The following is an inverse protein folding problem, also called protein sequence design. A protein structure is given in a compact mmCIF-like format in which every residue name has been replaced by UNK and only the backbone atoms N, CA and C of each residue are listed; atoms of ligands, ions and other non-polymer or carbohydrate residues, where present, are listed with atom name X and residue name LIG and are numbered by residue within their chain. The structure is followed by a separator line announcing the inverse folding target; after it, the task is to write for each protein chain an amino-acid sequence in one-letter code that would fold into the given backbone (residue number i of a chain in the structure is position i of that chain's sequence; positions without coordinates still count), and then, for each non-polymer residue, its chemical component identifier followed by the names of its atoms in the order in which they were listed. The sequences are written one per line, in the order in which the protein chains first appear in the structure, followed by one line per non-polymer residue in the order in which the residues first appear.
data_IF_187086779595
#
_entry.id   IF_187086779595
#
_cell.length_a   1.000
_cell.length_b   1.000
_cell.length_c   1.000
_cell.angle_alpha   90.00
_cell.angle_beta   90.00
_cell.angle_gamma   90.00
#
_symmetry.space_group_name_H-M   'P 1'
#
loop_
_entity.id
_entity.type
_entity.pdbx_description
1 polymer ?
#
# COMPACT_ATOMS: atom_id res chain seq x y z
N UNK A 1 -1.22 65.99 -25.78
CA UNK A 1 -1.64 64.70 -26.20
C UNK A 1 -1.52 63.36 -25.22
N UNK A 2 -2.15 62.54 -24.60
CA UNK A 2 -2.04 61.45 -23.45
C UNK A 2 -2.06 60.77 -24.38
N UNK A 3 -1.32 59.34 -24.24
CA UNK A 3 -2.09 58.09 -25.09
C UNK A 3 -2.00 57.45 -23.98
N UNK A 4 -3.43 56.63 -24.16
CA UNK A 4 -3.78 55.68 -23.51
C UNK A 4 -2.79 54.23 -23.67
N UNK A 5 -2.27 53.87 -22.13
CA UNK A 5 -1.81 52.83 -21.53
C UNK A 5 -2.82 51.04 -22.00
N UNK A 6 -2.11 50.34 -22.99
CA UNK A 6 -2.95 49.03 -23.41
C UNK A 6 -3.32 48.72 -22.32
N UNK A 7 -4.71 48.46 -21.38
CA UNK A 7 -5.16 47.61 -20.59
C UNK A 7 -4.88 46.07 -20.70
N UNK A 8 -3.63 45.34 -20.38
CA UNK A 8 -3.75 44.38 -20.32
C UNK A 8 -5.03 43.35 -19.80
N UNK A 9 -5.52 42.58 -20.55
CA UNK A 9 -6.64 41.54 -20.72
C UNK A 9 -6.11 40.62 -19.30
N UNK A 10 -6.52 40.90 -18.28
CA UNK A 10 -6.41 39.69 -17.04
C UNK A 10 -6.83 38.50 -17.58
N UNK A 11 -5.97 37.22 -18.12
CA UNK A 11 -5.87 36.41 -18.67
C UNK A 11 -7.28 35.54 -17.52
N UNK A 12 -8.07 35.04 -18.35
CA UNK A 12 -9.21 34.29 -17.63
C UNK A 12 -8.65 32.89 -16.88
N UNK A 13 -9.16 32.82 -15.62
CA UNK A 13 -8.58 31.52 -14.68
C UNK A 13 -8.19 30.88 -15.37
N UNK A 14 -7.52 29.97 -15.36
CA UNK A 14 -7.16 28.82 -15.78
C UNK A 14 -8.21 27.48 -15.32
N UNK A 15 -9.33 27.08 -16.27
CA UNK A 15 -10.29 26.00 -15.84
C UNK A 15 -9.89 24.75 -14.91
N UNK A 16 -10.02 24.75 -14.03
CA UNK A 16 -9.70 24.25 -13.00
C UNK A 16 -9.80 22.40 -13.74
N UNK A 17 -8.91 21.48 -13.94
CA UNK A 17 -8.99 20.14 -13.89
C UNK A 17 -9.21 19.49 -12.78
N UNK A 18 -10.06 18.35 -12.51
CA UNK A 18 -10.24 17.22 -11.88
C UNK A 18 -8.94 16.43 -11.80
N UNK A 19 -8.47 15.69 -10.54
CA UNK A 19 -7.61 14.86 -10.64
C UNK A 19 -7.74 13.70 -11.25
N UNK A 20 -9.23 13.49 -11.82
CA UNK A 20 -9.64 12.67 -12.64
C UNK A 20 -9.08 12.73 -14.31
N UNK A 21 -9.69 13.93 -14.98
CA UNK A 21 -9.21 14.21 -16.14
C UNK A 21 -7.58 14.52 -16.10
N UNK A 22 -7.01 14.88 -15.41
CA UNK A 22 -5.27 14.91 -15.48
C UNK A 22 -5.08 13.40 -15.75
N UNK A 23 -5.51 12.18 -14.74
CA UNK A 23 -5.23 11.32 -15.01
C UNK A 23 -5.92 10.00 -16.32
N UNK A 24 -6.60 10.64 -16.57
CA UNK A 24 -7.20 10.49 -18.07
C UNK A 24 -6.54 10.61 -19.20
N UNK A 25 -6.18 11.94 -19.04
CA UNK A 25 -5.04 12.34 -20.47
C UNK A 25 -3.75 12.44 -20.24
N UNK A 26 -2.99 11.13 -19.00
CA UNK A 26 -1.58 10.69 -18.81
C UNK A 26 -1.13 9.91 -19.89
N UNK A 27 0.08 10.38 -20.17
CA UNK A 27 0.92 9.99 -20.91
C UNK A 27 1.49 8.10 -20.53
N UNK A 28 1.32 7.32 -21.68
CA UNK A 28 1.98 6.16 -21.68
C UNK A 28 2.88 5.79 -20.41
N UNK A 29 3.88 7.21 -20.80
CA UNK A 29 5.31 6.94 -20.38
C UNK A 29 5.26 7.23 -18.59
N UNK A 30 4.29 8.04 -18.17
CA UNK A 30 3.70 8.21 -16.43
C UNK A 30 3.37 7.07 -15.78
N UNK A 31 3.22 5.12 -16.74
CA UNK A 31 2.78 4.67 -16.08
C UNK A 31 3.64 3.46 -16.00
N UNK A 32 4.06 1.97 -14.91
CA UNK A 32 4.98 1.50 -15.32
C UNK A 32 4.13 -0.17 -14.96
N UNK A 33 4.85 -1.23 -15.07
CA UNK A 33 3.76 -2.06 -14.74
C UNK A 33 5.09 -2.57 -13.58
N UNK A 34 4.01 -3.00 -12.45
CA UNK A 34 4.96 -3.53 -11.23
C UNK A 34 6.00 -4.54 -11.70
N UNK A 35 7.14 -4.92 -11.05
CA UNK A 35 7.86 -6.22 -11.36
C UNK A 35 7.19 -7.42 -10.78
N UNK A 36 7.00 -8.75 -11.59
CA UNK A 36 6.49 -9.94 -11.17
C UNK A 36 6.80 -10.68 -9.85
N UNK A 37 8.22 -10.45 -9.97
CA UNK A 37 8.15 -11.40 -8.88
C UNK A 37 8.64 -10.17 -7.45
N UNK A 38 8.15 -9.23 -7.53
CA UNK A 38 7.40 -8.34 -6.47
C UNK A 38 5.81 -8.40 -6.07
N UNK A 39 4.95 -9.05 -7.25
CA UNK A 39 3.91 -8.83 -6.45
C UNK A 39 3.46 -10.63 -6.45
N UNK A 40 2.53 -10.24 -5.65
CA UNK A 40 1.50 -11.44 -5.01
C UNK A 40 0.16 -11.19 -5.98
N UNK A 41 0.00 -12.79 -5.70
CA UNK A 41 -1.85 -12.80 -6.23
C UNK A 41 -2.29 -13.59 -5.07
N UNK A 42 -3.30 -13.28 -3.88
CA UNK A 42 -3.83 -13.78 -2.90
C UNK A 42 -5.35 -14.08 -3.70
N UNK A 43 -5.93 -15.11 -3.41
CA UNK A 43 -6.95 -15.72 -4.56
C UNK A 43 -7.70 -15.86 -3.31
N UNK A 44 -9.47 -15.43 -3.25
CA UNK A 44 -9.84 -15.96 -2.32
C UNK A 44 -11.56 -16.52 -3.19
N UNK A 45 -12.38 -16.71 -2.39
CA UNK A 45 -13.95 -17.14 -3.16
C UNK A 45 -14.29 -16.02 -3.93
N UNK A 46 -14.62 -14.87 -3.57
CA UNK A 46 -15.15 -13.71 -4.04
C UNK A 46 -13.75 -13.01 -5.09
N UNK A 47 -12.68 -13.32 -5.27
CA UNK A 47 -12.21 -12.98 -6.78
C UNK A 47 -10.67 -12.89 -5.87
N UNK A 48 -9.48 -12.26 -6.75
CA UNK A 48 -8.19 -11.78 -6.69
C UNK A 48 -7.64 -10.27 -5.82
N UNK A 49 -7.20 -10.56 -4.83
CA UNK A 49 -6.35 -9.43 -4.29
C UNK A 49 -4.68 -9.23 -4.84
N UNK A 50 -4.36 -8.24 -5.73
CA UNK A 50 -3.28 -8.20 -6.27
C UNK A 50 -2.67 -7.29 -5.29
N UNK A 51 -1.11 -7.56 -4.78
CA UNK A 51 -0.15 -7.09 -3.77
C UNK A 51 1.39 -6.46 -3.93
N UNK A 52 1.60 -5.45 -3.91
CA UNK A 52 3.23 -4.95 -4.57
C UNK A 52 3.76 -5.39 -3.47
N UNK A 53 4.65 -5.53 -2.94
CA UNK A 53 5.97 -6.27 -1.94
C UNK A 53 7.02 -4.99 -2.31
N UNK A 54 7.33 -4.73 -0.99
CA UNK A 54 8.36 -3.08 -0.90
C UNK A 54 10.12 -3.85 -0.41
N UNK A 55 10.87 -4.58 -1.66
CA UNK A 55 12.11 -5.12 -0.91
C UNK A 55 13.20 -3.86 -0.76
N UNK A 56 12.93 -2.70 -1.04
CA UNK A 56 13.83 -1.60 -0.79
C UNK A 56 13.93 -1.46 0.72
N UNK A 57 12.23 -1.56 1.21
CA UNK A 57 12.03 -1.17 2.59
C UNK A 57 12.62 -2.62 3.48
N UNK A 58 12.31 -3.62 2.95
CA UNK A 58 12.17 -4.74 3.98
C UNK A 58 12.94 -6.01 3.01
N UNK A 59 14.54 -5.86 2.45
CA UNK A 59 14.70 -7.09 1.65
C UNK A 59 14.68 -8.00 2.28
N UNK A 60 14.82 -8.36 4.04
CA UNK A 60 15.04 -9.61 4.46
C UNK A 60 13.20 -10.65 4.43
N UNK A 61 12.35 -9.76 4.87
CA UNK A 61 10.87 -9.91 4.97
C UNK A 61 10.14 -10.66 3.60
N UNK A 62 10.53 -9.18 2.55
CA UNK A 62 10.15 -9.73 1.06
C UNK A 62 10.78 -10.99 0.76
N UNK A 63 12.43 -10.70 0.98
CA UNK A 63 13.13 -12.84 0.72
C UNK A 63 12.09 -14.07 1.35
N UNK A 64 12.01 -13.75 2.20
CA UNK A 64 10.80 -14.92 3.21
C UNK A 64 9.86 -15.32 2.53
N UNK A 65 8.51 -14.14 2.28
CA UNK A 65 7.40 -14.06 2.07
C UNK A 65 7.56 -14.66 0.24
N UNK A 66 8.78 -14.29 -0.25
CA UNK A 66 8.53 -14.85 -1.78
C UNK A 66 9.12 -16.61 -1.65
N UNK A 67 10.18 -16.65 -0.67
CA UNK A 67 10.05 -18.60 -0.39
C UNK A 67 8.77 -18.89 -0.19
N UNK A 68 8.14 -18.31 1.08
CA UNK A 68 6.82 -19.29 1.56
C UNK A 68 5.98 -19.13 0.21
N UNK A 69 5.24 -17.75 -0.80
CA UNK A 69 4.54 -17.92 -1.70
C UNK A 69 5.34 -19.16 -2.53
N UNK A 70 6.49 -19.57 -2.84
CA UNK A 70 7.13 -20.36 -3.92
C UNK A 70 6.62 -22.07 -3.37
N UNK A 71 6.64 -22.00 -1.96
CA UNK A 71 7.00 -23.20 -1.24
C UNK A 71 4.65 -23.03 -0.52
N UNK A 72 3.87 -22.84 -1.18
CA UNK A 72 2.75 -22.53 -0.98
C UNK A 72 2.26 -22.61 0.69
N UNK A 73 2.95 -21.72 1.20
CA UNK A 73 2.72 -21.65 2.57
C UNK A 73 1.12 -21.41 2.79
N UNK A 74 0.87 -20.27 2.19
CA UNK A 74 -0.49 -20.00 2.57
C UNK A 74 -1.93 -20.52 2.50
N UNK A 75 -1.54 -21.44 0.93
CA UNK A 75 -2.12 -22.71 0.59
C UNK A 75 -3.26 -23.33 1.42
N UNK A 76 -4.34 -22.69 1.71
CA UNK A 76 -5.75 -23.31 2.45
C UNK A 76 -5.73 -22.93 4.08
N UNK A 77 -4.82 -21.77 4.09
CA UNK A 77 -5.07 -20.62 5.40
C UNK A 77 -6.04 -20.00 5.33
N UNK A 78 -6.22 -18.81 6.30
CA UNK A 78 -7.13 -17.91 6.28
C UNK A 78 -6.85 -16.65 6.65
N UNK A 79 -7.83 -16.13 6.31
CA UNK A 79 -7.93 -14.96 6.89
C UNK A 79 -8.77 -14.98 8.31
N UNK A 80 -8.20 -14.96 9.34
CA UNK A 80 -8.59 -15.38 10.70
C UNK A 80 -8.47 -13.96 11.59
N UNK A 81 -8.59 -13.00 11.33
CA UNK A 81 -8.95 -11.72 12.13
C UNK A 81 -9.11 -10.85 10.86
N UNK A 82 -10.33 -10.34 11.82
CA UNK A 82 -11.07 -8.68 10.95
C UNK A 82 -11.38 -7.76 12.11
N UNK A 83 -10.48 -6.62 12.02
CA UNK A 83 -10.62 -5.92 13.38
C UNK A 83 -11.13 -4.36 12.51
N UNK A 84 -12.31 -3.98 13.30
CA UNK A 84 -13.25 -3.01 12.76
C UNK A 84 -12.15 -1.44 12.78
N UNK A 85 -12.31 -0.48 11.66
CA UNK A 85 -11.70 0.51 11.65
C UNK A 85 -10.05 0.38 11.65
N UNK A 86 -9.72 -0.89 11.31
CA UNK A 86 -7.95 -1.20 11.56
C UNK A 86 -7.73 -2.20 10.29
N UNK A 87 -7.57 -3.57 11.14
CA UNK A 87 -6.72 -4.63 9.62
C UNK A 87 -7.25 -5.61 9.88
N UNK A 88 -7.13 -6.36 8.68
CA UNK A 88 -7.98 -7.61 8.41
C UNK A 88 -6.32 -8.48 8.59
N UNK A 89 -6.18 -9.77 8.93
CA UNK A 89 -4.82 -10.45 9.06
C UNK A 89 -5.03 -11.97 8.95
N UNK A 90 -3.58 -11.99 8.50
CA UNK A 90 -4.07 -13.47 7.68
C UNK A 90 -2.63 -14.34 7.90
N UNK A 91 -2.73 -15.96 7.82
CA UNK A 91 -1.68 -16.76 8.31
C UNK A 91 -1.85 -17.74 8.84
N UNK A 92 -1.22 -18.41 9.39
CA UNK A 92 -1.38 -19.53 10.14
C UNK A 92 -2.48 -19.05 11.80
N UNK A 93 -3.66 -19.53 11.78
CA UNK A 93 -4.27 -19.22 13.08
C UNK A 93 -4.06 -20.03 14.27
N UNK A 94 -3.00 -21.35 13.99
CA UNK A 94 -2.13 -22.01 14.96
C UNK A 94 -0.41 -22.26 14.97
N UNK A 95 -0.18 -21.21 14.37
CA UNK A 95 1.36 -20.76 14.68
C UNK A 95 1.63 -20.86 16.17
N UNK A 96 0.61 -20.08 17.06
CA UNK A 96 1.37 -20.74 18.13
C UNK A 96 1.84 -21.97 18.87
N UNK A 97 0.84 -22.80 18.75
CA UNK A 97 0.69 -24.24 18.79
C UNK A 97 1.40 -25.48 17.94
N UNK A 98 3.04 -25.52 18.49
CA UNK A 98 3.88 -26.30 17.84
C UNK A 98 3.92 -27.58 17.33
N UNK A 99 2.52 -28.07 17.57
CA UNK A 99 1.98 -29.69 16.94
C UNK A 99 1.33 -29.10 15.72
N UNK A 100 0.41 -28.50 16.07
CA UNK A 100 -0.34 -27.61 14.74
C UNK A 100 -0.09 -26.88 13.61
N UNK A 101 1.08 -25.84 13.71
CA UNK A 101 1.70 -24.89 13.17
C UNK A 101 1.96 -25.77 11.82
N UNK A 102 1.74 -24.89 10.65
CA UNK A 102 2.31 -24.94 9.30
C UNK A 102 3.86 -24.89 9.14
N UNK A 103 4.58 -25.76 8.72
CA UNK A 103 5.73 -26.01 8.42
C UNK A 103 6.26 -24.58 7.34
N UNK A 104 7.01 -23.71 7.47
CA UNK A 104 7.51 -22.61 6.76
C UNK A 104 8.25 -22.96 5.69
N UNK A 105 8.54 -24.28 5.20
CA UNK A 105 9.49 -24.82 4.57
C UNK A 105 11.28 -24.31 4.99
N UNK A 106 11.45 -24.03 3.45
CA UNK A 106 13.01 -23.18 3.46
C UNK A 106 12.92 -21.91 4.20
N UNK A 107 11.72 -21.28 4.20
CA UNK A 107 11.97 -19.89 4.90
C UNK A 107 12.77 -19.63 6.14
N UNK A 108 13.38 -19.16 6.14
CA UNK A 108 13.86 -18.20 7.55
C UNK A 108 13.01 -18.40 8.65
N UNK A 109 14.02 -18.40 10.06
CA UNK A 109 13.24 -18.88 11.05
C UNK A 109 13.59 -17.79 11.75
N UNK A 110 13.99 -16.59 11.28
CA UNK A 110 14.49 -15.11 12.42
C UNK A 110 15.25 -14.40 11.36
N UNK A 111 14.62 -13.23 11.55
CA UNK A 111 14.60 -12.03 10.65
C UNK A 111 14.83 -10.21 11.30
N UNK A 112 15.68 -9.96 11.11
CA UNK A 112 16.03 -8.54 11.81
C UNK A 112 14.74 -7.39 11.73
N UNK A 113 14.09 -6.84 12.48
CA UNK A 113 13.70 -6.03 12.44
C UNK A 113 13.37 -5.00 11.36
N UNK A 114 13.20 -4.64 10.21
CA UNK A 114 13.02 -3.69 9.08
C UNK A 114 11.73 -2.67 8.98
N UNK A 115 11.79 -1.68 10.16
CA UNK A 115 10.75 -0.83 10.51
C UNK A 115 11.17 0.86 10.00
N UNK A 116 12.43 0.68 9.18
CA UNK A 116 12.85 2.07 8.62
C UNK A 116 14.50 1.91 7.81
N UNK A 117 15.14 2.55 7.33
CA UNK A 117 16.23 2.48 6.29
C UNK A 117 16.78 4.37 6.03
N UNK A 118 17.82 3.82 5.97
CA UNK A 118 18.86 5.62 5.51
C UNK A 118 17.75 5.90 4.41
N UNK A 119 17.88 7.04 4.61
CA UNK A 119 17.71 7.83 3.54
C UNK A 119 18.04 8.38 2.07
N UNK A 120 19.82 7.65 2.27
CA UNK A 120 20.27 7.99 1.22
C UNK A 120 20.29 6.82 0.29
N UNK A 121 20.50 7.78 -1.09
CA UNK A 121 20.37 6.65 -1.74
C UNK A 121 19.06 5.99 -2.71
N UNK A 122 17.70 7.05 -1.69
CA UNK A 122 16.15 6.73 -1.77
C UNK A 122 15.68 7.74 -2.95
N UNK A 123 15.39 7.46 -4.13
CA UNK A 123 14.59 8.64 -5.06
C UNK A 123 13.42 9.17 -4.22
N UNK A 124 13.24 10.24 -3.55
CA UNK A 124 11.99 10.71 -2.83
C UNK A 124 11.30 11.62 -3.10
N UNK A 125 10.18 11.69 -3.94
CA UNK A 125 9.17 12.43 -4.49
C UNK A 125 8.71 13.13 -3.19
N UNK A 126 8.81 14.12 -2.64
CA UNK A 126 8.41 14.67 -1.68
C UNK A 126 6.60 15.15 -2.01
N UNK A 127 6.14 15.36 -1.05
CA UNK A 127 5.18 15.85 -0.98
C UNK A 127 5.00 17.43 -0.06
N UNK A 128 4.16 18.20 -0.45
CA UNK A 128 4.16 19.75 -0.45
C UNK A 128 3.87 20.09 1.44
N UNK A 129 3.18 18.94 1.55
CA UNK A 129 2.21 18.88 2.97
C UNK A 129 3.07 18.13 3.73
N UNK A 130 3.98 18.35 5.27
CA UNK A 130 3.99 17.66 6.07
C UNK A 130 2.52 17.04 6.98
N UNK A 131 2.66 15.93 7.81
CA UNK A 131 1.56 15.06 8.86
C UNK A 131 2.17 15.65 10.05
N UNK A 132 1.29 15.03 10.78
CA UNK A 132 1.53 15.03 12.37
C UNK A 132 2.69 13.68 12.82
N UNK A 133 2.71 13.02 11.52
CA UNK A 133 3.62 11.99 11.54
C UNK A 133 4.81 11.60 11.11
N UNK A 134 5.39 12.56 10.48
CA UNK A 134 6.52 12.69 9.69
C UNK A 134 7.16 14.27 9.35
N UNK A 135 8.45 14.79 9.64
CA UNK A 135 8.45 16.11 9.32
C UNK A 135 8.60 15.95 8.17
N UNK A 136 8.92 15.20 6.98
CA UNK A 136 8.49 14.72 5.49
C UNK A 136 7.95 13.74 5.45
N UNK A 137 6.65 14.04 4.16
CA UNK A 137 6.33 12.91 3.64
C UNK A 137 6.37 12.94 1.96
N UNK A 138 6.05 11.67 1.74
CA UNK A 138 6.09 11.45 0.53
C UNK A 138 6.06 10.28 -0.42
N UNK A 139 6.58 9.70 -1.44
CA UNK A 139 6.38 8.52 -1.92
C UNK A 139 8.21 8.00 -2.53
N UNK A 140 8.48 6.72 -2.45
CA UNK A 140 9.46 5.91 -2.59
C UNK A 140 9.21 5.22 -3.84
N UNK A 141 9.56 5.14 -5.04
CA UNK A 141 8.39 4.13 -5.79
C UNK A 141 7.36 4.54 -5.73
N UNK A 142 6.54 3.34 -5.48
CA UNK A 142 5.14 3.11 -5.46
C UNK A 142 4.39 3.02 -3.49
N UNK A 143 5.81 3.20 -3.10
CA UNK A 143 5.23 3.33 -1.51
C UNK A 143 5.37 4.47 -0.63
N UNK A 144 3.94 5.10 -0.06
CA UNK A 144 4.08 6.17 0.61
C UNK A 144 4.95 6.29 1.80
N UNK A 145 5.66 6.79 2.01
CA UNK A 145 6.82 7.17 3.23
C UNK A 145 6.58 8.35 4.12
N UNK A 146 7.02 8.20 5.20
CA UNK A 146 7.61 9.18 6.15
C UNK A 146 8.82 9.25 6.27
N UNK A 147 9.72 10.82 6.40
CA UNK A 147 10.97 10.51 7.00
C UNK A 147 11.30 11.94 7.89
N UNK A 148 12.11 11.48 8.43
CA UNK A 148 12.55 13.08 9.44
C UNK A 148 13.90 13.14 8.72
N UNK A 149 14.46 12.88 7.44
CA UNK A 149 15.82 12.96 6.81
C UNK A 149 16.63 12.39 6.89
N UNK A 150 17.12 11.62 7.68
CA UNK A 150 18.18 10.68 8.27
C UNK A 150 17.61 9.07 7.65
N UNK A 151 16.21 8.82 8.37
CA UNK A 151 15.55 7.94 8.25
C UNK A 151 14.21 7.86 7.50
N UNK A 152 14.03 6.67 6.25
CA UNK A 152 12.98 6.62 5.68
C UNK A 152 12.26 5.84 6.08
N UNK A 153 10.76 5.79 6.36
CA UNK A 153 9.59 4.44 6.59
C UNK A 153 8.94 4.43 5.73
N UNK A 154 8.00 3.39 5.27
CA UNK A 154 6.70 2.86 5.08
C UNK A 154 5.45 3.65 5.93
N UNK A 155 4.61 4.20 5.72
CA UNK A 155 3.79 4.73 5.64
C UNK A 155 2.39 3.83 6.05
N UNK A 156 1.75 3.37 7.15
CA UNK A 156 0.74 2.57 7.77
C UNK A 156 -0.42 3.35 7.32
N UNK A 157 -0.56 3.28 5.89
CA UNK A 157 -1.89 4.25 4.98
C UNK A 157 -2.87 2.99 4.91
N UNK A 158 -4.05 3.42 4.31
CA UNK A 158 -5.12 2.30 3.88
C UNK A 158 -4.62 1.43 2.92
N UNK A 159 -4.68 0.10 2.92
CA UNK A 159 -4.15 -0.80 1.97
C UNK A 159 -2.64 -1.47 1.83
N UNK A 160 -2.00 -0.80 3.01
CA UNK A 160 -0.84 -0.98 3.44
C UNK A 160 -0.74 -2.68 3.83
N UNK A 161 0.63 -3.28 3.35
CA UNK A 161 0.63 -4.74 3.85
C UNK A 161 1.78 -4.79 5.15
N UNK A 162 1.60 -5.01 6.72
CA UNK A 162 2.86 -5.32 7.61
C UNK A 162 2.89 -6.97 7.89
N UNK A 163 3.77 -7.02 8.36
CA UNK A 163 4.44 -8.40 8.89
C UNK A 163 4.05 -8.27 10.07
N UNK A 164 3.17 -9.10 10.43
CA UNK A 164 2.85 -9.23 12.10
C UNK A 164 3.82 -9.45 13.00
N UNK A 165 4.07 -9.25 14.28
CA UNK A 165 4.92 -9.70 15.59
C UNK A 165 4.52 -9.53 16.71
N UNK A 166 5.20 -10.33 17.48
CA UNK A 166 5.11 -10.07 18.98
C UNK A 166 5.27 -9.34 19.73
N UNK A 167 5.83 -9.22 20.96
CA UNK A 167 6.40 -8.39 21.75
C UNK A 167 8.51 -7.45 20.92
N UNK A 168 8.83 -8.98 20.92
CA UNK A 168 10.34 -8.72 20.39
C UNK A 168 10.12 -8.26 19.33
N UNK A 169 10.58 -7.33 18.62
CA UNK A 169 11.46 -6.74 17.17
C UNK A 169 11.52 -7.41 16.41
N UNK A 170 12.11 -8.46 16.40
CA UNK A 170 12.40 -9.09 15.62
C UNK A 170 12.05 -10.88 15.62
N UNK A 171 10.65 -10.85 16.00
CA UNK A 171 9.49 -11.62 15.87
C UNK A 171 8.70 -11.72 14.93
N UNK A 172 9.25 -11.45 14.38
CA UNK A 172 7.98 -11.21 12.66
C UNK A 172 8.99 -11.99 11.53
N UNK A 173 8.38 -13.30 11.01
CA UNK A 173 8.54 -13.76 10.08
C UNK A 173 8.49 -13.62 8.67
N UNK A 174 7.54 -12.63 8.33
CA UNK A 174 6.72 -12.41 7.15
C UNK A 174 5.38 -13.70 6.99
N UNK A 175 5.06 -14.63 7.84
CA UNK A 175 4.11 -15.42 7.41
C UNK A 175 2.60 -15.45 8.50
N UNK A 176 2.69 -14.21 9.00
CA UNK A 176 1.53 -13.71 9.71
C UNK A 176 1.72 -12.42 9.23
N UNK A 177 0.78 -11.85 7.92
CA UNK A 177 0.19 -10.82 7.25
C UNK A 177 -0.72 -10.10 7.58
N UNK A 178 -0.78 -8.44 7.96
CA UNK A 178 -2.39 -8.14 7.78
C UNK A 178 -2.23 -6.62 6.92
N UNK A 179 -3.37 -6.36 6.79
CA UNK A 179 -3.75 -5.19 5.77
C UNK A 179 -4.09 -4.23 6.25
N UNK A 180 -4.17 -3.00 5.79
CA UNK A 180 -4.84 -2.21 6.99
C UNK A 180 -6.35 -1.88 6.12
N UNK A 181 -7.55 -1.69 6.93
CA UNK A 181 -8.35 -1.77 6.44
C UNK A 181 -9.19 -0.53 6.79
N UNK A 182 -8.89 -0.11 7.62
CA UNK A 182 -9.51 1.11 8.46
C UNK A 182 -8.85 2.52 8.54
N UNK A 183 -8.78 3.77 9.48
CA UNK A 183 -8.10 4.57 9.90
C UNK A 183 -6.43 4.29 9.57
N UNK A 184 -5.57 5.13 8.93
CA UNK A 184 -4.28 5.17 8.98
C UNK A 184 -3.69 4.66 10.29
N UNK A 185 -3.04 3.73 10.83
CA UNK A 185 -2.94 3.58 12.17
C UNK A 185 -1.47 4.03 12.31
N UNK A 186 -0.81 5.58 11.76
CA UNK A 186 0.42 5.90 12.23
C UNK A 186 0.84 5.73 13.27
N UNK A 187 0.78 5.52 14.29
CA UNK A 187 1.17 5.30 15.13
C UNK A 187 1.88 4.01 15.23
N UNK A 188 1.80 3.34 14.25
CA UNK A 188 2.53 1.48 13.99
C UNK A 188 3.84 2.06 13.30
N UNK A 189 4.26 3.09 12.64
CA UNK A 189 5.20 3.90 11.68
C UNK A 189 6.53 3.75 12.80
N UNK A 190 7.33 3.06 12.15
CA UNK A 190 8.62 2.63 12.71
C UNK A 190 8.80 1.52 14.11
N UNK A 191 6.97 0.84 14.11
CA UNK A 191 7.22 -0.04 15.36
C UNK A 191 6.71 -0.95 14.59
N UNK A 192 6.74 -1.86 13.03
CA UNK A 192 6.44 -3.17 12.65
C UNK A 192 6.65 -3.17 11.25
N UNK A 193 7.29 -3.77 10.64
CA UNK A 193 7.67 -4.34 9.47
C UNK A 193 6.77 -3.87 8.38
N UNK A 194 6.42 -2.66 7.83
CA UNK A 194 5.74 -2.81 6.52
C UNK A 194 6.24 -3.21 5.38
N UNK A 195 5.49 -4.51 4.41
CA UNK A 195 6.74 -5.43 3.52
C UNK A 195 5.77 -5.03 1.97
N UNK A 196 4.93 -4.26 1.93
CA UNK A 196 3.93 -3.83 0.66
C UNK A 196 2.52 -2.73 1.26
N UNK A 197 2.11 -3.18 -0.32
CA UNK A 197 0.70 -2.74 -0.16
C UNK A 197 -0.11 -3.58 -0.96
N UNK A 198 -1.43 -3.47 -0.88
CA UNK A 198 -2.60 -3.74 -2.08
C UNK A 198 -2.70 -2.79 -3.59
N UNK A 199 -2.62 -3.60 -4.41
CA UNK A 199 -2.90 -2.47 -5.66
C UNK A 199 -3.98 -2.66 -5.83
N UNK A 200 -4.41 -3.77 -5.52
CA UNK A 200 -6.12 -3.94 -6.52
C UNK A 200 -6.94 -5.28 -5.64
N UNK A 201 -7.93 -5.12 -5.27
CA UNK A 201 -9.29 -6.06 -4.59
C UNK A 201 -9.36 -5.61 -3.13
N UNK A 202 -9.19 -4.44 -2.77
CA UNK A 202 -9.23 -3.81 -1.33
C UNK A 202 -10.61 -3.84 -1.06
N UNK A 203 -11.45 -3.58 -1.88
CA UNK A 203 -13.12 -4.16 -1.31
C UNK A 203 -13.15 -5.63 -0.93
N UNK A 204 -12.77 -6.26 -1.82
CA UNK A 204 -12.76 -7.62 -1.32
C UNK A 204 -12.12 -7.98 -0.04
N UNK A 205 -11.73 -6.93 1.10
CA UNK A 205 -10.40 -7.39 2.26
C UNK A 205 -11.67 -6.49 3.17
N UNK A 206 -12.08 -5.04 2.65
CA UNK A 206 -12.59 -4.10 3.55
C UNK A 206 -14.42 -4.73 3.88
N UNK A 207 -14.68 -5.69 3.06
CA UNK A 207 -16.38 -6.33 2.87
C UNK A 207 -16.36 -7.18 4.02
N UNK A 208 -15.16 -7.99 4.37
CA UNK A 208 -14.82 -9.29 5.36
C UNK A 208 -15.66 -8.49 6.33
N UNK A 209 -16.66 -9.60 6.73
CA UNK A 209 -17.56 -9.87 8.15
C UNK A 209 -16.26 -9.27 9.12
N UNK A 210 -16.73 -8.31 10.31
CA UNK A 210 -15.85 -8.26 11.36
C UNK A 210 -15.75 -8.90 12.52
N UNK A 211 -14.33 -9.90 12.79
CA UNK A 211 -14.64 -10.73 14.10
C UNK A 211 -15.06 -9.72 15.45
N UNK A 212 -15.24 -10.51 16.57
CA UNK A 212 -16.05 -10.20 18.13
C UNK A 212 -14.88 -9.25 18.37
N UNK A 213 -15.29 -8.11 19.32
CA UNK A 213 -14.54 -7.45 20.06
C UNK A 213 -13.79 -7.97 20.95
N UNK A 214 -12.40 -7.42 21.57
CA UNK A 214 -12.31 -6.50 21.04
C UNK A 214 -11.29 -6.46 20.13
N UNK A 215 -10.60 -7.19 19.69
CA UNK A 215 -9.50 -7.76 18.47
C UNK A 215 -10.15 -8.12 17.09
N UNK A 216 -10.97 -8.85 17.15
CA UNK A 216 -11.63 -9.10 16.07
C UNK A 216 -11.47 -10.58 15.30
N UNK A 217 -10.58 -11.53 15.95
CA UNK A 217 -10.16 -12.75 16.21
C UNK A 217 -11.40 -13.85 15.81
N UNK A 218 -11.62 -14.55 15.02
CA UNK A 218 -12.64 -14.92 14.87
C UNK A 218 -12.56 -16.65 15.93
N UNK A 219 -13.24 -17.16 16.72
CA UNK A 219 -13.14 -17.82 17.46
C UNK A 219 -13.63 -19.36 17.16
N UNK A 220 -14.14 -19.20 15.60
CA UNK A 220 -14.81 -20.54 14.62
C UNK A 220 -14.16 -20.61 13.99
N UNK A 221 -12.83 -21.56 13.10
CA UNK A 221 -12.67 -21.70 12.22
C UNK A 221 -13.48 -21.31 10.80
N UNK A 222 -15.02 -22.40 10.82
CA UNK A 222 -16.19 -21.62 9.87
C UNK A 222 -16.33 -20.05 9.84
N UNK A 223 -16.13 -18.88 10.29
CA UNK A 223 -16.17 -17.82 10.33
C UNK A 223 -14.87 -17.17 9.19
N UNK A 224 -13.57 -17.50 9.72
CA UNK A 224 -12.66 -17.54 8.77
C UNK A 224 -12.52 -17.63 7.34
N UNK A 225 -12.40 -16.58 6.39
CA UNK A 225 -12.12 -16.41 5.04
C UNK A 225 -11.37 -16.82 4.95
N UNK A 226 -11.14 -18.25 3.57
CA UNK A 226 -10.44 -18.90 3.42
C UNK A 226 -9.45 -18.45 2.29
N UNK A 227 -8.43 -18.46 2.23
CA UNK A 227 -7.24 -18.30 0.80
C UNK A 227 -7.27 -19.49 0.61
N UNK A 228 -7.69 -19.25 -0.95
CA UNK A 228 -7.41 -20.40 -2.04
C UNK A 228 -5.92 -20.92 -2.45
N UNK A 229 -5.08 -18.98 -2.64
CA UNK A 229 -4.00 -19.79 -2.74
C UNK A 229 -3.13 -17.94 -2.25
N UNK A 230 -1.55 -18.12 -2.30
CA UNK A 230 -1.18 -16.71 -2.29
C UNK A 230 0.06 -17.08 -3.43
N UNK A 231 0.59 -16.76 -4.62
CA UNK A 231 1.41 -16.66 -5.31
C UNK A 231 2.12 -15.74 -5.96
N UNK A 232 3.28 -15.82 -6.32
CA UNK A 232 4.24 -14.89 -7.23
C UNK A 232 3.17 -14.57 -8.63
N UNK A 233 3.57 -13.36 -9.19
CA UNK A 233 3.08 -13.23 -10.16
C UNK A 233 4.08 -13.94 -11.26
N UNK A 234 5.33 -14.07 -10.87
CA UNK A 234 6.39 -14.78 -11.86
C UNK A 234 6.50 -15.61 -11.97
N UNK A 235 5.52 -16.61 -11.35
CA UNK A 235 5.35 -18.13 -10.94
C UNK A 235 4.09 -18.54 -12.01
N UNK A 236 3.54 -17.37 -12.71
CA UNK A 236 2.77 -17.70 -13.75
C UNK A 236 3.32 -17.41 -14.63
N UNK A 237 2.10 -18.07 -16.17
CA UNK A 237 2.64 -17.95 -17.49
C UNK A 237 2.46 -16.60 -17.92
N UNK A 238 2.83 -15.71 -18.66
CA UNK A 238 2.26 -14.32 -18.82
C UNK A 238 1.38 -13.81 -19.18
N UNK A 239 0.56 -14.75 -19.63
CA UNK A 239 -1.25 -14.20 -20.35
C UNK A 239 -2.10 -14.62 -19.22
N UNK A 240 -1.10 -15.28 -17.92
CA UNK A 240 -1.97 -15.45 -16.99
C UNK A 240 -2.18 -14.18 -16.19
N UNK A 241 -1.09 -13.89 -16.23
CA UNK A 241 -0.62 -12.22 -15.54
C UNK A 241 -1.71 -11.22 -15.69
N UNK A 242 -2.25 -10.17 -14.46
CA UNK A 242 -2.95 -9.03 -14.90
C UNK A 242 -1.86 -8.32 -15.51
N UNK A 243 -2.31 -7.47 -17.01
CA UNK A 243 -1.73 -6.57 -16.99
C UNK A 243 -2.21 -5.01 -16.69
N UNK A 244 -1.49 -4.61 -15.53
CA UNK A 244 -2.01 -3.96 -14.18
C UNK A 244 -0.63 -2.86 -14.11
N UNK A 245 -0.92 -1.30 -14.26
CA UNK A 245 -0.14 -0.35 -14.60
C UNK A 245 -0.02 0.41 -12.96
N UNK A 246 0.75 1.19 -12.67
CA UNK A 246 0.51 2.10 -11.60
C UNK A 246 1.26 3.67 -12.12
N UNK A 247 0.62 4.42 -11.83
CA UNK A 247 0.75 5.47 -11.91
C UNK A 247 2.34 5.91 -11.17
N UNK A 248 3.32 6.29 -12.07
CA UNK A 248 4.68 7.01 -11.68
C UNK A 248 4.68 7.75 -10.30
N UNK A 249 5.09 7.79 -9.27
CA UNK A 249 4.95 9.58 -8.19
C UNK A 249 5.97 9.88 -8.59
N UNK A 250 6.95 9.81 -9.34
CA UNK A 250 7.80 11.59 -10.44
C UNK A 250 7.53 11.73 -11.48
N UNK A 251 6.49 11.74 -11.77
CA UNK A 251 5.84 11.99 -13.08
C UNK A 251 5.13 13.10 -12.69
N UNK A 252 5.09 14.29 -13.93
CA UNK A 252 4.16 15.46 -13.79
C UNK A 252 2.72 15.33 -13.18
N UNK A 253 2.08 14.20 -14.16
CA UNK A 253 1.07 13.57 -13.70
C UNK A 253 0.30 13.54 -12.58
N UNK A 254 1.08 12.95 -11.63
CA UNK A 254 1.02 12.35 -10.41
C UNK A 254 1.09 14.13 -9.44
N UNK A 255 2.28 14.60 -9.80
CA UNK A 255 2.19 16.22 -9.26
C UNK A 255 0.69 17.18 -9.38
N UNK A 256 0.20 17.17 -10.61
CA UNK A 256 -0.77 17.48 -10.37
C UNK A 256 -1.64 16.80 -10.43
N UNK A 257 -2.04 15.65 -10.08
CA UNK A 257 -3.32 14.82 -9.84
C UNK A 257 -2.78 15.45 -7.98
N UNK A 258 -1.76 14.97 -7.58
CA UNK A 258 -1.79 15.90 -5.38
C UNK A 258 -2.14 17.43 -5.61
N UNK A 259 -2.06 18.27 -6.59
CA UNK A 259 -2.00 19.76 -6.97
C UNK A 259 -3.55 19.75 -6.87
N UNK A 260 -4.32 18.50 -7.67
CA UNK A 260 -5.85 18.75 -7.64
C UNK A 260 -6.58 18.58 -6.54
N UNK A 261 -6.26 17.72 -6.05
CA UNK A 261 -6.64 17.13 -5.05
C UNK A 261 -6.47 18.04 -3.71
N UNK A 262 -5.41 18.64 -3.52
CA UNK A 262 -5.00 19.97 -2.77
C UNK A 262 -6.06 21.11 -2.46
N UNK A 263 -6.04 21.64 -3.90
CA UNK A 263 -6.06 22.87 -3.79
C UNK A 263 -8.17 22.57 -4.51
N UNK A 264 -8.35 21.59 -4.62
CA UNK A 264 -9.82 21.51 -5.13
C UNK A 264 -10.81 22.88 -4.86
N UNK A 265 -11.36 22.97 -6.11
CA UNK A 265 -12.36 24.29 -5.83
C UNK A 265 -13.08 23.93 -7.38
N UNK A 266 -14.30 23.54 -6.96
CA UNK A 266 -15.26 23.26 -8.42
C UNK A 266 -16.69 23.27 -7.86
N UNK A 267 -17.84 23.26 -8.76
CA UNK A 267 -19.24 23.05 -8.20
C UNK A 267 -19.21 22.77 -6.42
N UNK A 268 -18.70 21.57 -5.88
CA UNK A 268 -19.08 21.20 -4.72
C UNK A 268 -17.95 21.81 -3.79
N UNK A 269 -16.90 21.25 -3.93
CA UNK A 269 -15.79 22.40 -2.88
C UNK A 269 -16.51 23.94 -3.52
N UNK A 270 -16.30 24.32 -2.41
CA UNK A 270 -16.12 26.51 -2.54
C UNK A 270 -15.43 26.84 -1.83
N UNK A 271 -14.05 26.13 -1.17
CA UNK A 271 -12.78 26.37 -0.62
C UNK A 271 -11.87 25.05 -0.63
N UNK A 272 -10.64 25.54 -1.10
CA UNK A 272 -9.69 24.76 -0.87
C UNK A 272 -9.33 24.75 0.20
N UNK A 273 -8.74 22.99 0.52
CA UNK A 273 -8.32 22.85 1.90
C UNK A 273 -6.74 23.49 1.78
N UNK A 274 -6.02 23.87 0.99
CA UNK A 274 -4.27 24.07 0.51
C UNK A 274 -3.22 23.10 1.58
N UNK A 275 -4.11 21.72 1.51
CA UNK A 275 -3.45 20.61 2.58
C UNK A 275 -3.41 19.44 1.84
N UNK A 276 -2.75 18.37 2.04
CA UNK A 276 -3.10 16.99 1.89
C UNK A 276 -2.65 16.12 2.34
N UNK A 277 -2.94 15.29 3.63
CA UNK A 277 -2.19 14.30 4.15
C UNK A 277 -1.72 13.14 3.18
N UNK A 278 -0.34 12.79 3.52
CA UNK A 278 0.10 11.99 2.83
C UNK A 278 -1.06 10.26 2.67
N UNK A 279 -1.78 9.51 3.45
CA UNK A 279 -2.31 8.74 3.48
C UNK A 279 -3.74 8.89 2.42
N UNK A 280 -4.42 9.74 2.63
CA UNK A 280 -5.60 10.82 1.49
C UNK A 280 -4.95 10.81 0.07
N UNK A 281 -3.41 10.28 -0.22
CA UNK A 281 -3.28 9.95 -2.13
C UNK A 281 -3.40 9.07 -2.26
N UNK A 282 -4.35 8.62 -3.02
CA UNK A 282 -4.52 7.44 -3.54
C UNK A 282 -3.41 7.52 -5.13
N UNK A 283 -2.76 6.39 -4.91
CA UNK A 283 -1.61 5.90 -6.30
C UNK A 283 -2.56 5.29 -7.04
N UNK A 284 -2.96 6.30 -8.55
CA UNK A 284 -3.61 5.34 -9.43
C UNK A 284 -3.26 4.21 -9.66
N UNK A 285 -3.93 3.34 -9.83
CA UNK A 285 -3.89 1.74 -10.54
C UNK A 285 -4.92 1.86 -11.70
N UNK A 286 -4.58 0.96 -12.84
CA UNK A 286 -5.17 0.62 -13.98
C UNK A 286 -4.79 -0.99 -14.60
N UNK A 287 -5.58 -1.39 -15.18
CA UNK A 287 -5.63 -2.04 -16.53
C UNK A 287 -5.18 -1.67 -17.32
N UNK A 288 -3.74 -2.27 -17.97
CA UNK A 288 -3.37 -2.06 -18.83
C UNK A 288 -3.67 -2.51 -20.58
N UNK A 289 -3.77 -1.76 -21.59
CA UNK A 289 -4.40 -1.79 -22.84
C UNK A 289 -3.73 -2.75 -23.46
#
# INVERSE_FOLDING_TARGET
MLSPLPLLAADAPAKYRSAQEIIDASPASDWHTPAPENTLYMNLEGGRVIIELAPVFAPEHVGNIRTMAREHFWDGLAIYRSQDNFVVQFGDADADDKAKAKSMGSAKTHLPAEFQRPTQGLAFTALPDRDGWAPKTGFVGDFAVGSDGEHTWLAHCYGALGAGRNNDEDSSLGAELYVVTGQSPRQLDRNITLVGRVLKGMELLSSIKRGPEPMGFYANAAERTPITSIQLASELPADQRVALQVLRTDSKTFADTVEARRNRVDGFYKRAAGHIDLCNIPLPVRIGK
#
